data_IF_312970218925
#
_entry.id   IF_312970218925
#
_cell.length_a   1.000
_cell.length_b   1.000
_cell.length_c   1.000
_cell.angle_alpha   90.00
_cell.angle_beta   90.00
_cell.angle_gamma   90.00
#
_symmetry.space_group_name_H-M   'P 1'
#
loop_
_entity.id
_entity.type
_entity.pdbx_description
1 polymer ?
#
# COMPACT_ATOMS: atom_id res chain seq x y z
N UNK A 1 20.46 29.38 8.96
CA UNK A 1 20.45 30.03 7.90
C UNK A 1 18.48 30.31 8.24
N UNK A 2 17.78 31.18 8.53
CA UNK A 2 16.50 31.40 8.15
C UNK A 2 15.75 30.89 6.95
N UNK A 3 14.67 29.52 7.03
CA UNK A 3 14.34 29.31 5.73
C UNK A 3 13.23 29.73 5.64
N UNK A 4 13.53 30.14 4.15
CA UNK A 4 12.31 31.25 3.69
C UNK A 4 11.84 30.25 2.85
N UNK A 5 10.04 29.91 2.53
CA UNK A 5 10.02 28.84 1.73
C UNK A 5 9.11 29.45 0.20
N UNK A 6 8.89 30.49 0.21
CA UNK A 6 9.19 31.77 -1.23
C UNK A 6 10.24 31.16 -1.83
N UNK A 7 11.57 31.38 -1.30
CA UNK A 7 12.45 31.44 -2.07
C UNK A 7 13.10 29.45 -2.73
N UNK A 8 13.31 29.09 -1.56
CA UNK A 8 13.03 27.39 -1.45
C UNK A 8 12.56 26.84 -2.33
N UNK A 9 10.75 27.30 -2.59
CA UNK A 9 10.29 26.88 -3.78
C UNK A 9 10.15 26.76 -5.56
N UNK A 10 10.82 28.53 -5.04
CA UNK A 10 11.45 28.72 -6.93
C UNK A 10 12.86 27.96 -7.08
N UNK A 11 13.84 28.07 -6.18
CA UNK A 11 14.64 27.14 -6.33
C UNK A 11 14.67 25.65 -6.90
N UNK A 12 13.79 24.93 -5.73
CA UNK A 12 13.24 23.86 -5.96
C UNK A 12 12.38 23.48 -7.52
N UNK A 13 11.25 24.48 -8.12
CA UNK A 13 10.87 24.62 -9.36
C UNK A 13 12.11 24.75 -9.99
N UNK A 14 13.00 25.83 -10.25
CA UNK A 14 13.43 26.25 -11.35
C UNK A 14 14.61 24.81 -11.44
N UNK A 15 15.16 23.97 -10.47
CA UNK A 15 15.77 23.06 -10.36
C UNK A 15 15.06 21.89 -11.49
N UNK A 16 13.87 21.33 -10.84
CA UNK A 16 12.76 20.59 -11.26
C UNK A 16 12.93 20.21 -12.64
N UNK A 17 12.73 21.46 -12.91
CA UNK A 17 12.27 22.10 -14.81
C UNK A 17 13.64 21.89 -15.47
N UNK A 18 14.68 22.11 -14.81
CA UNK A 18 15.64 21.98 -15.43
C UNK A 18 16.37 20.18 -15.63
N UNK A 19 15.51 19.69 -14.80
CA UNK A 19 15.46 18.07 -14.88
C UNK A 19 14.60 17.35 -15.37
N UNK A 20 13.47 17.99 -15.88
CA UNK A 20 12.46 17.83 -16.62
C UNK A 20 12.96 15.95 -16.88
N UNK A 21 13.53 16.20 -18.44
CA UNK A 21 13.90 15.43 -19.21
C UNK A 21 14.55 13.93 -19.00
N UNK A 22 15.59 14.05 -17.73
CA UNK A 22 16.15 12.91 -16.71
C UNK A 22 14.91 11.93 -16.19
N UNK A 23 14.20 13.14 -15.49
CA UNK A 23 13.07 12.39 -14.22
C UNK A 23 12.39 11.58 -15.57
N UNK A 24 11.84 12.32 -16.69
CA UNK A 24 11.12 11.51 -17.10
C UNK A 24 11.92 10.08 -18.25
N UNK A 25 12.97 10.35 -18.48
CA UNK A 25 13.82 9.19 -18.47
C UNK A 25 14.25 8.36 -17.42
N UNK A 26 14.13 8.63 -16.15
CA UNK A 26 13.91 7.89 -15.12
C UNK A 26 13.08 6.97 -14.95
N UNK A 27 12.02 7.46 -14.72
CA UNK A 27 10.48 6.98 -14.75
C UNK A 27 10.31 5.89 -15.75
N UNK A 28 10.63 6.18 -17.13
CA UNK A 28 10.47 5.05 -18.58
C UNK A 28 11.06 3.83 -18.26
N UNK A 29 12.60 4.71 -17.51
CA UNK A 29 13.75 2.97 -17.26
C UNK A 29 12.83 2.26 -16.69
N UNK A 30 12.92 2.76 -15.21
CA UNK A 30 12.13 1.72 -14.25
C UNK A 30 10.69 1.36 -14.46
N UNK A 31 9.74 1.68 -15.30
CA UNK A 31 8.46 0.91 -16.11
C UNK A 31 9.19 -0.54 -16.58
N UNK A 32 10.36 -0.38 -17.09
CA UNK A 32 11.20 -1.37 -17.94
C UNK A 32 11.48 -2.65 -17.23
N UNK A 33 12.02 -2.27 -15.65
CA UNK A 33 12.11 -3.37 -14.97
C UNK A 33 11.02 -3.89 -14.40
N UNK A 34 10.34 -5.22 -15.04
CA UNK A 34 9.68 -6.24 -14.36
C UNK A 34 9.78 -6.28 -12.62
N UNK A 35 9.00 -5.98 -12.32
CA UNK A 35 9.30 -5.83 -10.52
C UNK A 35 7.24 -5.79 -10.02
N UNK A 36 6.99 -6.97 -10.59
CA UNK A 36 5.92 -7.77 -9.98
C UNK A 36 5.86 -8.36 -8.40
N UNK A 37 5.14 -8.33 -7.52
CA UNK A 37 5.52 -8.60 -6.42
C UNK A 37 6.04 -10.00 -6.18
N UNK A 38 7.23 -10.05 -5.25
CA UNK A 38 8.13 -10.91 -4.93
C UNK A 38 9.09 -11.83 -5.91
N UNK A 39 9.22 -10.17 -7.39
CA UNK A 39 10.01 -10.46 -7.96
C UNK A 39 10.68 -8.98 -8.09
N UNK A 40 11.38 -8.16 -6.85
CA UNK A 40 11.59 -6.81 -7.04
C UNK A 40 12.80 -6.59 -7.31
N UNK A 41 14.06 -7.85 -6.90
CA UNK A 41 15.23 -7.42 -6.54
C UNK A 41 15.54 -6.77 -7.81
N UNK A 42 15.21 -6.91 -9.25
CA UNK A 42 16.22 -6.28 -10.03
C UNK A 42 16.21 -4.41 -10.24
N UNK A 43 14.74 -4.25 -9.59
CA UNK A 43 13.78 -2.96 -9.61
C UNK A 43 14.84 -2.20 -8.21
N UNK A 44 14.87 -3.17 -6.94
CA UNK A 44 15.49 -2.67 -5.96
C UNK A 44 17.01 -2.23 -6.56
N UNK A 45 17.78 -3.33 -6.80
CA UNK A 45 19.06 -3.12 -7.37
C UNK A 45 19.24 -1.85 -8.29
N UNK A 46 18.12 -1.25 -9.09
CA UNK A 46 18.45 -0.73 -10.61
C UNK A 46 18.38 0.60 -9.62
N UNK A 47 17.45 0.55 -8.19
CA UNK A 47 16.65 1.90 -7.57
C UNK A 47 18.01 2.37 -6.68
N UNK A 48 18.93 1.60 -6.09
CA UNK A 48 19.78 1.65 -5.21
C UNK A 48 21.23 1.85 -5.96
N UNK A 49 21.52 1.67 -6.99
CA UNK A 49 22.15 1.85 -8.20
C UNK A 49 22.23 3.62 -8.30
N UNK A 50 21.02 3.86 -8.96
CA UNK A 50 20.62 5.15 -9.06
C UNK A 50 21.16 5.86 -7.56
N UNK A 51 20.29 6.01 -6.99
CA UNK A 51 20.53 6.69 -5.75
C UNK A 51 22.27 6.53 -5.28
N UNK A 52 22.55 5.85 -5.80
CA UNK A 52 24.39 6.39 -5.59
C UNK A 52 24.88 7.01 -5.67
N UNK A 53 24.43 6.52 -7.42
CA UNK A 53 25.08 7.72 -8.44
C UNK A 53 24.77 9.09 -8.44
N UNK A 54 23.38 9.35 -7.58
CA UNK A 54 23.27 10.85 -7.24
C UNK A 54 23.53 11.00 -6.53
N UNK A 55 24.31 10.75 -5.77
CA UNK A 55 25.37 11.23 -4.26
C UNK A 55 24.70 10.90 -3.28
N UNK A 56 23.62 10.09 -2.95
CA UNK A 56 23.02 9.81 -1.53
C UNK A 56 24.35 9.42 -1.16
N UNK A 57 24.05 9.82 0.25
CA UNK A 57 24.89 9.94 1.90
C UNK A 57 25.14 8.61 2.17
N UNK A 58 23.87 7.79 1.91
CA UNK A 58 23.59 6.60 2.11
C UNK A 58 23.10 6.06 1.53
N UNK A 59 23.17 4.40 1.02
CA UNK A 59 21.92 3.80 0.44
C UNK A 59 22.51 2.21 0.98
N UNK A 60 20.91 1.70 1.31
CA UNK A 60 21.09 0.21 2.19
C UNK A 60 19.98 -0.58 1.36
N UNK A 61 19.97 -1.86 1.61
CA UNK A 61 19.25 -2.79 1.12
C UNK A 61 18.80 -3.45 2.43
N UNK A 62 18.01 -3.97 2.90
CA UNK A 62 17.84 -4.76 4.21
C UNK A 62 17.29 -5.82 4.38
N UNK A 63 17.51 -6.33 5.30
CA UNK A 63 17.52 -8.01 5.23
C UNK A 63 15.96 -8.36 4.15
N UNK A 64 14.66 -7.82 4.86
CA UNK A 64 13.57 -7.74 3.79
C UNK A 64 13.38 -7.33 2.57
N UNK A 65 14.04 -7.11 1.84
CA UNK A 65 14.64 -6.33 0.45
C UNK A 65 14.27 -4.90 -0.48
N UNK A 66 13.70 -4.17 0.95
CA UNK A 66 13.47 -2.80 0.92
C UNK A 66 14.78 -1.90 0.65
N UNK A 67 14.23 -1.45 -0.57
CA UNK A 67 15.65 -0.08 -0.69
C UNK A 67 15.45 1.22 -0.06
N UNK A 68 16.70 1.72 0.92
CA UNK A 68 16.91 2.83 1.12
C UNK A 68 17.73 4.02 0.95
N UNK A 69 17.41 4.93 0.85
CA UNK A 69 18.94 5.92 0.28
C UNK A 69 18.61 7.41 1.29
N UNK A 70 19.63 7.82 1.97
CA UNK A 70 19.53 9.12 2.80
C UNK A 70 20.48 10.36 1.92
N UNK A 71 19.98 11.91 1.82
CA UNK A 71 20.65 12.62 1.67
C UNK A 71 20.40 13.58 3.48
N UNK A 72 21.37 14.25 3.09
CA UNK A 72 21.82 15.30 4.25
C UNK A 72 21.82 14.99 5.72
N UNK A 73 22.57 15.42 6.46
CA UNK A 73 22.89 14.97 7.84
C UNK A 73 21.96 15.40 9.09
N UNK A 74 21.27 16.53 8.93
CA UNK A 74 20.72 17.76 9.93
C UNK A 74 19.63 16.90 10.29
N UNK A 75 19.23 17.40 11.71
CA UNK A 75 18.44 16.67 13.04
C UNK A 75 16.98 16.40 12.94
N UNK A 76 16.59 17.00 11.48
CA UNK A 76 15.43 16.95 11.33
C UNK A 76 14.80 15.51 10.27
N UNK A 77 14.37 14.42 10.69
CA UNK A 77 14.42 13.27 9.94
C UNK A 77 13.10 13.06 9.02
N UNK A 78 13.13 13.12 7.90
CA UNK A 78 11.82 12.88 6.78
C UNK A 78 12.01 10.97 6.32
N UNK A 79 11.45 10.27 6.46
CA UNK A 79 11.34 9.48 5.34
C UNK A 79 9.71 9.42 5.01
N UNK A 80 10.45 9.36 3.18
CA UNK A 80 9.11 9.59 2.45
C UNK A 80 9.32 7.83 1.78
N UNK A 81 8.40 7.04 1.56
CA UNK A 81 7.97 5.89 1.01
C UNK A 81 7.49 5.78 0.37
N UNK A 82 7.38 4.96 -0.89
CA UNK A 82 6.46 4.77 -2.06
C UNK A 82 7.22 3.52 -2.19
N UNK A 83 6.43 2.52 -3.24
CA UNK A 83 6.39 0.63 -3.34
C UNK A 83 7.10 1.08 -4.52
N UNK A 84 8.08 -0.64 -4.76
CA UNK A 84 9.05 -0.80 -6.09
C UNK A 84 8.24 -1.79 -6.86
N UNK A 85 7.63 -2.49 -6.32
CA UNK A 85 6.42 -3.74 -6.64
C UNK A 85 5.14 -3.29 -7.14
N UNK A 86 4.64 -3.82 -8.33
CA UNK A 86 3.08 -4.00 -9.40
C UNK A 86 3.15 -4.69 -9.04
N UNK A 87 1.55 -4.59 -9.54
CA UNK A 87 0.23 -6.00 -9.99
C UNK A 87 1.13 -6.48 -10.98
N UNK A 88 0.41 -7.56 -11.84
CA UNK A 88 0.39 -8.13 -12.94
C UNK A 88 -0.08 -7.64 -13.80
N UNK A 89 0.23 -6.91 -14.65
CA UNK A 89 -0.07 -6.11 -15.77
C UNK A 89 -1.14 -6.43 -16.82
N UNK A 90 -1.94 -7.75 -16.43
CA UNK A 90 -2.79 -8.54 -17.20
C UNK A 90 -2.42 -9.19 -18.36
N UNK A 91 -3.54 -9.29 -19.43
CA UNK A 91 -3.19 -9.45 -20.04
C UNK A 91 -2.40 -8.58 -21.59
N UNK A 92 -1.53 -8.84 -22.14
CA UNK A 92 -0.64 -7.91 -22.94
C UNK A 92 -1.50 -7.38 -24.29
N UNK A 93 -2.57 -8.18 -24.54
CA UNK A 93 -3.11 -8.41 -26.24
C UNK A 93 -3.96 -7.10 -25.78
N UNK A 94 -4.46 -6.78 -24.45
CA UNK A 94 -5.49 -5.55 -24.05
C UNK A 94 -4.94 -4.44 -24.52
N UNK A 95 -3.24 -4.19 -24.34
CA UNK A 95 -2.37 -2.84 -23.68
C UNK A 95 -2.40 -1.88 -25.33
N UNK A 96 -2.39 -2.76 -26.55
CA UNK A 96 -1.92 -2.16 -27.55
C UNK A 96 -0.52 -1.76 -27.57
N UNK A 97 0.19 -1.67 -26.72
CA UNK A 97 1.52 -1.91 -26.70
C UNK A 97 2.36 -2.38 -25.34
N UNK A 98 3.55 -2.70 -25.41
CA UNK A 98 4.05 -3.04 -24.15
C UNK A 98 4.38 -3.01 -22.79
N UNK A 99 2.97 -3.41 -22.34
CA UNK A 99 3.60 -2.17 -20.95
C UNK A 99 4.50 -2.25 -19.81
N UNK A 100 5.69 -2.92 -20.47
CA UNK A 100 6.60 -2.39 -19.35
C UNK A 100 7.72 -1.71 -20.72
N UNK A 101 7.48 -0.76 -21.74
CA UNK A 101 8.05 -0.23 -22.66
C UNK A 101 8.34 0.93 -21.93
N UNK A 102 7.87 1.63 -20.97
CA UNK A 102 7.84 3.03 -20.76
C UNK A 102 7.16 3.62 -21.97
N UNK A 103 6.22 3.76 -22.44
CA UNK A 103 6.01 4.50 -23.91
C UNK A 103 5.64 5.90 -23.40
N UNK A 104 6.47 6.41 -23.83
CA UNK A 104 5.89 8.47 -24.01
C UNK A 104 5.38 8.58 -25.15
N UNK A 105 4.33 9.22 -24.49
CA UNK A 105 3.22 9.46 -26.31
C UNK A 105 2.18 10.71 -24.99
N UNK A 106 1.90 12.01 -26.54
CA UNK A 106 1.11 13.10 -26.21
C UNK A 106 1.47 13.87 -25.02
N UNK A 107 2.66 13.71 -24.36
CA UNK A 107 2.92 14.15 -22.73
C UNK A 107 2.64 12.90 -21.65
N UNK A 108 2.50 12.21 -21.76
CA UNK A 108 2.26 10.92 -20.95
C UNK A 108 3.11 9.95 -20.78
N UNK A 109 3.81 9.59 -20.01
CA UNK A 109 4.20 8.04 -19.65
C UNK A 109 3.34 6.86 -19.71
N UNK A 110 3.33 6.16 -20.37
CA UNK A 110 2.32 4.72 -20.13
C UNK A 110 3.02 3.56 -19.71
N UNK A 111 2.69 3.06 -18.81
CA UNK A 111 3.46 1.75 -18.63
C UNK A 111 2.19 1.32 -17.17
N UNK A 112 3.61 -0.53 -16.79
CA UNK A 112 2.50 -0.73 -15.20
C UNK A 112 3.55 -0.32 -14.44
N UNK A 113 2.51 0.35 -13.06
CA UNK A 113 3.52 0.87 -12.49
C UNK A 113 4.02 2.49 -12.59
N UNK A 114 3.51 2.82 -13.75
CA UNK A 114 3.85 4.35 -13.47
C UNK A 114 3.15 5.24 -12.70
N UNK A 115 1.89 4.75 -12.78
CA UNK A 115 0.66 5.67 -11.23
C UNK A 115 1.03 4.94 -9.80
N UNK A 116 1.43 3.45 -10.08
CA UNK A 116 1.70 2.99 -8.91
C UNK A 116 2.41 2.12 -8.66
N UNK A 117 3.56 2.48 -8.18
CA UNK A 117 3.66 3.82 -7.42
C UNK A 117 4.93 4.02 -7.96
N UNK A 118 5.63 3.56 -8.95
CA UNK A 118 7.29 3.90 -9.54
C UNK A 118 6.99 5.69 -9.93
N UNK A 119 5.94 5.91 -10.06
CA UNK A 119 5.95 7.93 -10.51
C UNK A 119 6.40 8.41 -9.62
N UNK A 120 6.04 8.18 -7.92
CA UNK A 120 6.27 8.85 -6.97
C UNK A 120 7.02 8.75 -5.71
N UNK A 121 7.88 7.00 -5.98
CA UNK A 121 9.04 7.06 -5.56
C UNK A 121 10.66 7.74 -6.58
N UNK A 122 10.01 7.57 -8.09
CA UNK A 122 10.62 8.51 -8.66
C UNK A 122 10.85 10.26 -8.33
N UNK A 123 9.40 10.95 -8.22
CA UNK A 123 9.51 11.91 -7.53
C UNK A 123 10.57 12.24 -6.38
N UNK A 124 10.43 10.87 -5.27
CA UNK A 124 11.14 11.33 -3.72
C UNK A 124 12.62 11.00 -4.38
N UNK A 125 12.90 10.33 -5.37
CA UNK A 125 14.46 10.15 -5.45
C UNK A 125 14.99 11.65 -6.10
N UNK A 126 14.30 12.39 -6.94
CA UNK A 126 14.92 13.41 -6.88
C UNK A 126 14.61 14.43 -6.72
N UNK A 127 13.59 14.39 -5.23
CA UNK A 127 13.43 15.14 -4.26
C UNK A 127 14.37 15.60 -3.43
N UNK A 128 15.11 14.31 -3.08
CA UNK A 128 16.32 14.03 -2.02
C UNK A 128 17.57 14.62 -3.09
N UNK A 129 17.77 14.48 -4.09
CA UNK A 129 18.63 14.46 -5.19
C UNK A 129 18.73 16.41 -4.85
N UNK A 130 17.74 16.62 -4.93
CA UNK A 130 17.80 18.40 -5.07
C UNK A 130 17.89 19.12 -3.92
N UNK A 131 17.55 18.47 -2.47
CA UNK A 131 17.61 18.59 -1.47
C UNK A 131 19.42 18.78 -1.15
N UNK A 132 20.38 17.61 -1.90
CA UNK A 132 21.85 17.86 -1.89
C UNK A 132 22.26 19.08 -2.48
N UNK A 133 21.65 19.14 -4.09
CA UNK A 133 22.77 19.91 -4.52
C UNK A 133 21.97 21.75 -4.13
N UNK A 134 21.05 21.99 -3.78
CA UNK A 134 20.67 22.96 -3.03
C UNK A 134 20.82 23.48 -1.98
N UNK A 135 21.78 22.62 -1.19
CA UNK A 135 22.68 22.54 -0.42
C UNK A 135 21.52 22.76 1.32
N UNK A 136 20.39 21.91 1.48
CA UNK A 136 19.57 21.64 2.72
C UNK A 136 19.69 20.91 3.03
N UNK A 137 20.95 19.77 3.02
CA UNK A 137 21.16 18.70 3.71
C UNK A 137 21.93 18.97 5.07
N UNK A 138 21.97 20.11 5.23
CA UNK A 138 22.46 20.19 6.86
C UNK A 138 21.18 20.79 7.45
N UNK A 139 19.76 20.88 7.36
CA UNK A 139 19.18 21.31 7.89
C UNK A 139 18.02 19.76 8.10
N UNK A 140 18.28 18.77 7.41
CA UNK A 140 17.48 17.74 7.16
C UNK A 140 18.11 16.46 6.86
N UNK A 141 17.76 15.57 7.65
CA UNK A 141 18.19 13.89 7.05
C UNK A 141 17.12 13.27 6.27
N UNK A 142 16.65 13.07 5.03
CA UNK A 142 15.87 13.10 3.97
C UNK A 142 15.76 11.56 3.44
N UNK A 143 15.08 10.59 4.16
CA UNK A 143 15.33 9.33 3.53
C UNK A 143 13.85 9.06 2.71
N UNK A 144 14.94 7.90 1.68
CA UNK A 144 13.74 7.39 0.49
C UNK A 144 13.80 6.32 1.03
N UNK A 145 12.65 5.30 0.82
CA UNK A 145 12.20 4.25 1.28
C UNK A 145 11.72 3.45 -0.26
N UNK A 146 12.03 2.56 -0.98
CA UNK A 146 11.74 1.93 -2.32
C UNK A 146 10.68 0.69 -1.68
N UNK A 147 9.83 0.71 -0.69
CA UNK A 147 9.38 -0.63 -0.33
C UNK A 147 8.48 -1.81 -1.49
N UNK A 148 9.16 -2.86 -0.99
CA UNK A 148 8.71 -4.26 -1.57
C UNK A 148 7.23 -4.66 -1.19
N UNK A 149 6.23 -5.66 -1.89
CA UNK A 149 5.61 -6.32 -2.04
C UNK A 149 4.33 -5.68 -1.13
N UNK A 150 3.95 -4.50 -1.38
CA UNK A 150 2.91 -3.29 -0.79
C UNK A 150 1.63 -4.32 -1.41
N UNK A 151 1.78 -4.29 -2.66
CA UNK A 151 0.37 -4.98 -3.10
C UNK A 151 0.04 -6.30 -2.90
N UNK A 152 0.44 -6.70 -2.03
CA UNK A 152 -0.16 -8.10 -1.30
C UNK A 152 0.01 -8.11 0.51
N UNK A 153 0.67 -7.65 0.71
CA UNK A 153 0.78 -7.63 2.39
C UNK A 153 1.33 -6.18 2.74
N UNK A 154 0.23 -5.02 2.27
CA UNK A 154 0.10 -3.84 2.68
C UNK A 154 0.77 -3.02 3.96
N UNK A 155 2.15 -3.20 3.78
CA UNK A 155 3.09 -2.00 4.68
C UNK A 155 3.61 -3.02 5.49
N UNK A 156 3.58 -4.25 4.95
CA UNK A 156 4.44 -5.51 6.14
C UNK A 156 5.65 -5.24 6.34
N UNK A 157 6.16 -4.93 5.01
CA UNK A 157 7.63 -4.80 4.43
C UNK A 157 8.52 -3.29 4.91
N UNK A 158 7.09 -2.56 5.18
CA UNK A 158 7.71 -1.20 5.53
C UNK A 158 8.22 -1.34 7.32
N UNK A 159 6.98 -2.33 7.69
CA UNK A 159 7.16 -2.66 9.44
C UNK A 159 8.82 -3.20 9.56
N UNK A 160 8.84 -4.55 9.00
CA UNK A 160 10.01 -4.91 8.38
C UNK A 160 11.81 -4.16 8.57
N UNK A 161 11.26 -3.07 7.41
CA UNK A 161 12.17 -1.92 7.43
C UNK A 161 12.30 -1.48 8.46
N UNK A 162 11.50 -0.94 9.26
CA UNK A 162 11.46 -0.25 10.59
C UNK A 162 12.55 -0.75 11.37
N UNK A 163 11.97 -2.32 11.78
CA UNK A 163 12.73 -3.29 12.44
C UNK A 163 13.99 -3.54 12.47
N UNK A 164 14.26 -3.72 11.52
CA UNK A 164 15.95 -3.86 10.82
C UNK A 164 16.41 -2.13 10.76
N UNK A 165 16.25 -1.48 11.05
CA UNK A 165 16.60 0.05 10.66
C UNK A 165 16.31 0.77 12.05
N UNK A 166 16.60 0.32 12.75
CA UNK A 166 15.92 1.04 14.31
C UNK A 166 17.04 2.69 15.04
N UNK A 167 17.73 3.04 14.19
CA UNK A 167 18.71 4.24 13.34
C UNK A 167 17.77 5.37 12.83
N UNK A 168 16.61 4.39 12.31
CA UNK A 168 15.92 5.76 11.23
C UNK A 168 14.30 6.39 12.11
N UNK A 169 14.85 7.60 12.46
CA UNK A 169 13.35 7.65 13.48
C UNK A 169 13.24 9.07 13.03
N UNK A 170 12.01 8.78 11.93
CA UNK A 170 11.24 9.61 11.13
C UNK A 170 10.63 10.97 12.25
N UNK A 171 10.46 12.01 11.64
CA UNK A 171 9.94 12.61 12.77
C UNK A 171 8.22 13.12 11.50
N UNK A 172 8.90 13.10 10.39
CA UNK A 172 7.15 12.76 9.20
C UNK A 172 7.71 11.40 8.62
N UNK A 173 6.30 11.07 8.24
CA UNK A 173 6.38 10.19 6.79
C UNK A 173 5.59 10.22 6.38
N UNK A 174 6.24 10.50 4.58
CA UNK A 174 5.23 11.10 3.25
C UNK A 174 5.07 9.47 2.48
N UNK A 175 4.17 9.20 2.72
CA UNK A 175 3.90 8.41 2.28
C UNK A 175 3.23 8.86 0.39
N UNK A 176 3.94 8.30 -0.68
CA UNK A 176 3.46 8.69 -2.12
C UNK A 176 2.86 7.08 -2.36
N UNK A 177 1.33 7.98 -3.06
CA UNK A 177 0.37 6.91 -3.54
C UNK A 177 -0.28 8.01 -4.94
N UNK A 178 -1.44 7.70 -5.45
CA UNK A 178 -2.14 7.86 -6.70
C UNK A 178 -3.34 8.86 -5.99
N UNK A 179 -2.83 9.86 -5.37
CA UNK A 179 -3.78 10.59 -4.55
C UNK A 179 -4.09 11.82 -5.75
N UNK A 180 -3.93 11.83 -6.67
CA UNK A 180 -4.77 13.03 -7.51
C UNK A 180 -4.01 14.47 -7.16
N UNK A 181 -2.87 14.53 -6.25
CA UNK A 181 -2.01 15.58 -6.07
C UNK A 181 -2.78 16.15 -4.94
N UNK A 182 -3.69 15.20 -4.15
CA UNK A 182 -4.37 15.91 -2.61
C UNK A 182 -3.41 15.54 -1.41
N UNK A 183 -3.52 16.19 -0.59
CA UNK A 183 -3.31 16.13 0.55
C UNK A 183 -3.95 15.44 1.31
N UNK A 184 -3.80 13.68 1.53
CA UNK A 184 -4.71 12.76 2.58
C UNK A 184 -4.03 12.59 3.75
N UNK A 185 -5.01 13.22 4.77
CA UNK A 185 -4.63 13.19 6.20
C UNK A 185 -5.20 12.06 7.01
N UNK A 186 -5.20 11.10 6.10
CA UNK A 186 -6.31 9.87 6.85
C UNK A 186 -6.34 9.08 5.87
N UNK A 187 -7.00 7.66 6.55
CA UNK A 187 -7.01 6.52 5.64
C UNK A 187 -8.37 5.12 6.42
N UNK A 188 -9.28 5.61 6.04
CA UNK A 188 -10.22 4.01 6.70
C UNK A 188 -9.08 2.94 7.06
N UNK A 189 -9.29 2.23 7.97
CA UNK A 189 -8.95 0.74 8.49
C UNK A 189 -9.40 -0.12 7.31
N UNK A 190 -8.68 -1.23 7.50
CA UNK A 190 -9.64 -2.83 6.61
C UNK A 190 -8.85 -3.77 7.24
N UNK A 191 -10.11 -4.48 7.55
CA UNK A 191 -9.98 -6.03 8.31
C UNK A 191 -10.37 -7.14 6.81
N UNK A 192 -9.31 -7.94 6.78
CA UNK A 192 -10.11 -9.33 6.26
C UNK A 192 -10.36 -9.98 6.95
N UNK A 193 -11.80 -10.89 6.63
CA UNK A 193 -11.84 -11.59 8.02
C UNK A 193 -12.37 -13.11 6.98
N UNK A 194 -11.97 -14.30 7.77
CA UNK A 194 -12.06 -15.31 7.57
C UNK A 194 -13.37 -15.95 8.37
N UNK A 195 -14.66 -16.33 7.93
CA UNK A 195 -15.59 -16.94 7.94
C UNK A 195 -15.60 -18.72 7.80
N UNK A 196 -14.98 -19.81 8.80
CA UNK A 196 -15.79 -20.71 8.31
C UNK A 196 -16.83 -21.91 8.54
N UNK A 197 -17.78 -22.20 7.49
CA UNK A 197 -18.61 -22.59 7.87
C UNK A 197 -18.40 -24.32 8.06
N UNK A 198 -18.99 -25.28 8.89
CA UNK A 198 -18.93 -26.59 8.90
C UNK A 198 -19.75 -27.10 8.62
N UNK A 199 -20.47 -28.32 7.91
CA UNK A 199 -21.24 -29.50 7.46
C UNK A 199 -20.82 -30.69 7.49
N UNK A 200 -21.39 -31.66 6.69
CA UNK A 200 -21.08 -32.96 6.28
C UNK A 200 -20.67 -33.65 4.97
N UNK A 201 -20.06 -33.99 4.90
CA UNK A 201 -19.58 -34.44 3.06
C UNK A 201 -20.54 -35.39 3.39
N UNK A 202 -21.09 -35.70 1.75
CA UNK A 202 -22.07 -36.80 1.48
C UNK A 202 -22.29 -36.87 -0.44
N UNK A 203 -22.28 -37.58 -0.94
CA UNK A 203 -22.32 -38.06 -2.04
C UNK A 203 -23.83 -37.41 -2.80
N UNK A 204 -23.85 -36.36 -3.69
CA UNK A 204 -25.13 -35.87 -3.68
C UNK A 204 -26.78 -36.32 -4.39
N UNK A 205 -26.20 -38.01 -4.41
CA UNK A 205 -27.70 -38.72 -4.08
C UNK A 205 -27.62 -39.66 -3.29
N UNK A 206 -27.13 -38.78 -2.48
CA UNK A 206 -27.25 -39.48 -1.00
C UNK A 206 -27.56 -38.51 0.08
N UNK A 207 -28.09 -37.43 -0.26
CA UNK A 207 -28.02 -35.83 0.21
C UNK A 207 -28.38 -36.02 1.74
N UNK A 208 -29.64 -37.14 1.91
CA UNK A 208 -29.84 -36.71 3.44
C UNK A 208 -29.04 -37.70 4.38
N UNK A 209 -27.85 -38.00 4.26
CA UNK A 209 -26.76 -38.27 4.65
C UNK A 209 -25.50 -37.28 5.38
N UNK A 210 -26.25 -35.84 4.33
CA UNK A 210 -25.01 -34.77 4.48
C UNK A 210 -25.34 -33.35 4.81
N UNK A 211 -25.00 -32.68 4.93
CA UNK A 211 -25.17 -31.36 5.71
C UNK A 211 -24.43 -30.32 5.04
N UNK A 212 -25.16 -29.98 4.03
CA UNK A 212 -24.17 -29.23 3.03
C UNK A 212 -23.79 -27.47 3.30
N UNK A 213 -22.44 -27.38 3.84
CA UNK A 213 -22.20 -26.57 4.54
C UNK A 213 -22.37 -25.06 3.37
N UNK A 214 -22.30 -25.07 2.04
CA UNK A 214 -22.42 -24.13 1.26
C UNK A 214 -23.82 -23.10 1.56
N UNK A 215 -24.65 -24.15 1.67
CA UNK A 215 -26.32 -23.82 1.97
C UNK A 215 -26.34 -23.44 3.12
N UNK A 216 -25.39 -23.82 4.04
CA UNK A 216 -25.88 -23.43 5.25
C UNK A 216 -24.95 -22.03 5.83
N UNK A 217 -24.17 -21.39 4.76
CA UNK A 217 -23.89 -20.45 4.93
C UNK A 217 -24.49 -19.09 3.83
N UNK A 218 -25.96 -19.78 3.16
CA UNK A 218 -26.25 -18.39 2.50
C UNK A 218 -27.61 -17.20 3.88
N UNK A 219 -27.78 -17.95 4.73
CA UNK A 219 -28.40 -16.94 5.77
C UNK A 219 -27.02 -15.69 6.34
N UNK A 220 -26.23 -16.61 6.59
CA UNK A 220 -24.54 -15.78 6.76
C UNK A 220 -24.65 -14.50 5.90
N UNK A 221 -23.79 -14.88 4.61
CA UNK A 221 -23.84 -14.52 3.34
C UNK A 221 -24.74 -13.36 3.54
N UNK A 222 -26.23 -13.41 3.63
CA UNK A 222 -27.40 -12.47 3.25
C UNK A 222 -27.35 -11.83 4.29
N UNK A 223 -27.30 -12.03 5.69
CA UNK A 223 -26.89 -10.97 6.70
C UNK A 223 -25.74 -10.07 6.58
N UNK A 224 -24.74 -10.06 6.42
CA UNK A 224 -23.82 -9.39 6.17
C UNK A 224 -23.96 -8.65 4.75
N UNK A 225 -24.17 -8.83 3.40
CA UNK A 225 -24.79 -8.32 2.89
C UNK A 225 -26.08 -7.26 3.28
N UNK A 226 -26.87 -7.18 4.11
CA UNK A 226 -27.69 -6.57 4.61
C UNK A 226 -27.27 -6.07 6.02
N UNK A 227 -26.35 -5.83 6.39
CA UNK A 227 -25.66 -5.36 7.79
C UNK A 227 -25.00 -3.51 7.26
N UNK A 228 -25.14 -2.77 7.62
CA UNK A 228 -25.33 -1.15 7.74
C UNK A 228 -25.16 -0.51 8.44
N UNK A 229 -25.43 -1.12 9.72
CA UNK A 229 -24.89 -0.13 11.47
C UNK A 229 -23.92 -0.17 11.75
N UNK A 230 -22.74 0.16 10.38
CA UNK A 230 -21.39 0.53 10.66
C UNK A 230 -21.18 2.18 11.87
N UNK A 231 -20.19 2.07 12.38
CA UNK A 231 -19.38 3.18 12.75
C UNK A 231 -19.35 3.89 11.84
N UNK A 232 -19.22 5.29 11.79
CA UNK A 232 -19.14 6.30 11.18
C UNK A 232 -18.56 7.37 11.98
N UNK A 233 -17.21 7.83 11.36
CA UNK A 233 -17.06 9.02 11.63
C UNK A 233 -17.20 10.00 10.74
N UNK A 234 -17.34 11.42 11.10
CA UNK A 234 -17.26 12.89 10.50
C UNK A 234 -16.35 13.03 8.59
N UNK A 235 -14.88 12.88 9.28
CA UNK A 235 -13.87 12.72 8.78
C UNK A 235 -13.74 11.51 7.75
N UNK A 236 -13.41 9.94 7.74
CA UNK A 236 -13.33 8.84 7.37
C UNK A 236 -14.74 8.65 6.96
N UNK A 237 -15.78 8.91 7.26
CA UNK A 237 -17.21 8.40 6.85
C UNK A 237 -17.34 7.19 7.49
N UNK A 238 -18.53 6.69 7.11
CA UNK A 238 -19.02 5.08 7.92
C UNK A 238 -18.46 3.85 7.39
N UNK A 239 -18.02 3.02 8.09
CA UNK A 239 -17.81 1.75 7.56
C UNK A 239 -18.44 0.98 6.85
N UNK A 240 -17.68 -0.01 5.99
CA UNK A 240 -18.51 -1.00 5.48
C UNK A 240 -18.14 -2.45 5.56
N UNK A 241 -18.86 -3.58 5.32
CA UNK A 241 -18.36 -4.94 4.82
C UNK A 241 -18.91 -5.35 3.51
N UNK A 242 -17.76 -6.36 3.07
CA UNK A 242 -17.78 -7.04 1.68
C UNK A 242 -17.78 -8.19 1.48
N UNK A 243 -18.74 -9.20 1.10
CA UNK A 243 -17.92 -10.42 1.01
C UNK A 243 -17.74 -10.78 -0.38
N UNK A 244 -16.20 -10.97 -0.25
CA UNK A 244 -15.26 -10.64 -1.59
C UNK A 244 -15.21 -12.39 -2.08
N UNK A 245 -15.16 -13.36 -1.05
CA UNK A 245 -14.65 -14.30 -1.70
C UNK A 245 -15.63 -15.78 -0.95
N UNK A 246 -15.56 -17.10 -2.08
CA UNK A 246 -16.42 -17.84 -0.98
C UNK A 246 -15.74 -19.27 -1.75
N UNK A 247 -15.14 -20.14 -0.58
CA UNK A 247 -14.17 -21.33 -0.85
C UNK A 247 -14.95 -22.58 -0.45
N UNK A 248 -15.29 -23.41 -1.53
CA UNK A 248 -16.08 -24.62 -1.41
C UNK A 248 -14.96 -25.56 -1.36
N UNK A 249 -14.86 -26.09 -0.19
CA UNK A 249 -13.55 -26.84 -0.36
C UNK A 249 -14.30 -28.15 -0.63
N UNK A 250 -14.75 -29.19 -1.68
CA UNK A 250 -15.61 -30.32 -2.11
C UNK A 250 -14.30 -30.97 -3.43
N UNK A 251 -14.09 -32.46 -3.29
CA UNK A 251 -13.62 -33.62 -3.70
C UNK A 251 -13.74 -33.59 -5.01
N UNK A 252 -15.06 -33.72 -5.35
CA UNK A 252 -15.77 -33.41 -6.80
C UNK A 252 -17.06 -32.55 -6.91
N UNK A 253 -17.47 -32.19 -8.13
CA UNK A 253 -18.49 -31.88 -8.34
C UNK A 253 -20.01 -32.29 -8.06
N UNK A 254 -19.88 -33.66 -7.73
CA UNK A 254 -21.20 -34.15 -7.00
C UNK A 254 -20.79 -34.44 -5.53
N UNK A 255 -20.50 -34.02 -4.96
CA UNK A 255 -20.45 -33.67 -3.39
C UNK A 255 -20.50 -32.42 -2.51
N UNK A 256 -21.72 -33.05 -2.09
CA UNK A 256 -21.89 -32.01 -0.66
C UNK A 256 -20.94 -31.64 -0.23
N UNK A 257 -20.10 -30.02 -0.42
CA UNK A 257 -19.49 -29.78 0.91
C UNK A 257 -19.51 -29.96 2.36
N UNK A 258 -18.26 -30.36 2.73
CA UNK A 258 -18.32 -29.88 4.29
C UNK A 258 -18.16 -29.12 5.12
N UNK A 259 -17.47 -28.25 4.16
CA UNK A 259 -16.77 -26.90 4.83
C UNK A 259 -16.87 -25.85 3.72
N UNK A 260 -17.26 -24.63 4.26
CA UNK A 260 -17.12 -23.53 2.92
C UNK A 260 -16.25 -22.51 4.02
N UNK A 261 -15.89 -21.29 3.44
CA UNK A 261 -14.67 -20.30 3.99
C UNK A 261 -15.47 -19.19 2.76
N UNK A 262 -15.64 -18.16 3.89
CA UNK A 262 -16.52 -16.93 3.22
C UNK A 262 -15.99 -15.85 4.00
N UNK A 263 -14.69 -15.02 2.86
CA UNK A 263 -13.87 -14.45 3.47
C UNK A 263 -14.72 -13.11 3.15
N UNK A 264 -14.58 -11.88 3.79
CA UNK A 264 -15.38 -10.62 4.07
C UNK A 264 -14.29 -9.47 3.98
N UNK A 265 -14.13 -8.38 3.12
CA UNK A 265 -13.69 -6.81 2.93
C UNK A 265 -13.92 -5.90 4.01
N UNK A 266 -13.85 -5.86 5.55
CA UNK A 266 -14.13 -4.50 6.13
C UNK A 266 -13.37 -3.16 6.43
N UNK A 267 -14.32 -2.35 5.96
CA UNK A 267 -13.38 -1.24 5.92
C UNK A 267 -14.12 -0.40 6.99
N UNK A 268 -12.96 0.30 7.90
CA UNK A 268 -13.18 0.52 9.60
C UNK A 268 -13.30 1.85 9.52
N UNK A 269 -14.09 2.62 9.92
CA UNK A 269 -13.77 4.20 10.44
C UNK A 269 -12.78 4.56 11.58
N UNK A 270 -13.13 5.57 12.31
CA UNK A 270 -11.75 6.20 12.77
C UNK A 270 -11.75 5.01 14.29
N UNK A 271 -10.59 4.37 15.00
CA UNK A 271 -10.74 3.76 16.20
C UNK A 271 -11.10 2.19 16.30
N UNK A 272 -11.85 2.19 14.96
CA UNK A 272 -12.47 0.32 15.38
C UNK A 272 -11.22 -0.27 15.72
N UNK A 273 -11.71 -1.65 16.40
CA UNK A 273 -10.54 -2.42 16.90
C UNK A 273 -10.95 -4.28 16.49
N UNK A 274 -9.80 -5.27 16.47
CA UNK A 274 -10.17 -6.61 15.87
C UNK A 274 -11.32 -6.92 16.67
N UNK A 275 -10.98 -6.97 17.91
CA UNK A 275 -12.46 -7.28 19.35
C UNK A 275 -13.61 -6.90 18.80
N UNK A 276 -13.85 -5.50 18.49
CA UNK A 276 -15.01 -5.03 18.26
C UNK A 276 -15.48 -5.63 17.25
N UNK A 277 -14.59 -5.74 15.82
CA UNK A 277 -15.22 -6.54 14.20
C UNK A 277 -16.03 -7.75 14.44
N UNK A 278 -15.30 -9.12 15.22
CA UNK A 278 -15.21 -9.89 15.59
C UNK A 278 -16.72 -9.93 16.45
N UNK A 279 -17.16 -9.00 17.35
CA UNK A 279 -18.16 -9.11 18.38
C UNK A 279 -19.30 -8.76 17.66
N UNK A 280 -19.08 -8.01 17.00
CA UNK A 280 -20.03 -7.49 15.92
C UNK A 280 -20.34 -8.35 14.65
N UNK A 281 -19.68 -9.31 14.44
CA UNK A 281 -20.01 -10.39 13.59
C UNK A 281 -20.88 -11.30 14.60
N UNK A 282 -20.60 -11.60 15.52
CA UNK A 282 -21.23 -12.78 16.24
C UNK A 282 -22.81 -13.28 16.21
N UNK A 283 -23.60 -12.32 15.81
CA UNK A 283 -24.96 -12.54 16.19
C UNK A 283 -25.48 -13.07 14.41
N UNK A 284 -24.31 -12.74 13.73
CA UNK A 284 -24.40 -13.35 12.09
C UNK A 284 -24.02 -14.82 12.08
N UNK A 285 -22.49 -15.02 12.35
CA UNK A 285 -22.43 -15.92 12.68
C UNK A 285 -23.06 -17.24 13.28
N UNK A 286 -23.56 -16.92 14.42
CA UNK A 286 -24.57 -17.96 14.61
C UNK A 286 -25.35 -18.70 13.86
N UNK A 287 -25.90 -17.75 13.04
CA UNK A 287 -27.11 -18.00 11.91
C UNK A 287 -26.75 -19.36 11.28
N UNK A 288 -25.49 -19.92 10.81
CA UNK A 288 -24.59 -20.72 10.12
C UNK A 288 -23.54 -21.63 11.12
N UNK A 289 -23.60 -21.19 12.46
CA UNK A 289 -22.82 -22.12 13.36
C UNK A 289 -21.01 -21.86 12.74
N UNK A 290 -21.10 -20.86 12.58
CA UNK A 290 -19.67 -20.22 12.02
C UNK A 290 -18.49 -19.76 12.57
N UNK A 291 -17.80 -19.90 12.56
CA UNK A 291 -16.29 -19.12 13.36
C UNK A 291 -16.05 -18.34 12.50
N UNK A 292 -15.04 -17.42 13.16
CA UNK A 292 -14.22 -16.10 12.48
C UNK A 292 -12.98 -15.79 13.20
N UNK A 293 -12.21 -15.13 12.20
CA UNK A 293 -10.93 -15.22 12.43
C UNK A 293 -10.57 -13.42 11.57
N UNK A 294 -9.52 -12.84 11.48
CA UNK A 294 -8.51 -11.99 10.92
C UNK A 294 -8.15 -12.82 10.52
N UNK A 295 -7.98 -12.63 8.94
CA UNK A 295 -7.34 -13.46 7.89
C UNK A 295 -5.32 -13.25 7.95
N UNK A 296 -4.81 -14.02 8.10
CA UNK A 296 -3.13 -13.94 8.20
C UNK A 296 -2.75 -14.72 6.78
N UNK A 297 -1.30 -13.71 6.49
CA UNK A 297 -1.67 -14.45 4.98
C UNK A 297 0.65 -14.58 5.58
N UNK A 298 0.93 -15.79 5.23
CA UNK A 298 2.24 -15.68 5.21
C UNK A 298 3.03 -15.92 4.41
N UNK A 299 4.02 -14.78 3.58
CA UNK A 299 4.44 -15.05 2.75
C UNK A 299 6.28 -14.70 2.53
N UNK A 300 6.76 -15.01 2.00
CA UNK A 300 8.23 -14.78 1.73
C UNK A 300 8.27 -13.76 0.40
N UNK A 301 9.27 -12.76 0.81
CA UNK A 301 9.83 -11.29 -0.25
C UNK A 301 10.89 -12.57 -1.06
N UNK A 302 11.06 -11.47 -2.16
CA UNK A 302 12.06 -11.83 -3.29
C UNK A 302 13.46 -12.39 -2.71
N UNK A 303 13.70 -12.08 -1.24
CA UNK A 303 14.85 -12.34 -0.41
C UNK A 303 15.04 -13.53 0.07
N UNK A 304 13.58 -14.15 0.37
CA UNK A 304 13.06 -15.36 0.63
C UNK A 304 12.93 -14.94 2.24
N UNK A 305 13.11 -13.40 3.01
CA UNK A 305 12.83 -13.39 4.04
C UNK A 305 11.11 -13.58 4.45
N UNK A 306 10.88 -13.85 5.53
CA UNK A 306 9.50 -14.45 5.78
C UNK A 306 8.80 -13.13 6.64
N UNK A 307 7.37 -13.09 6.19
CA UNK A 307 6.43 -12.20 6.46
C UNK A 307 5.33 -12.58 7.01
N UNK A 308 4.78 -12.31 8.29
CA UNK A 308 3.67 -12.53 9.04
C UNK A 308 2.83 -11.35 9.02
N UNK A 309 1.85 -11.16 8.44
CA UNK A 309 0.85 -10.64 8.36
C UNK A 309 -0.85 -10.76 8.32
N UNK A 310 -1.01 -10.26 9.70
CA UNK A 310 -2.39 -10.70 9.96
C UNK A 310 -3.20 -8.90 9.51
N UNK A 311 -4.25 -9.44 8.65
CA UNK A 311 -5.13 -8.67 7.47
C UNK A 311 -5.78 -7.76 8.14
N UNK A 312 -5.19 -6.67 8.90
CA UNK A 312 -5.93 -5.85 10.36
C UNK A 312 -4.94 -4.80 10.19
N UNK A 313 -5.76 -3.48 9.44
CA UNK A 313 -5.04 -2.20 9.13
C UNK A 313 -5.52 -1.23 9.83
N UNK A 314 -5.72 -0.35 10.82
CA UNK A 314 -6.20 0.31 11.64
C UNK A 314 -6.08 1.74 10.64
N UNK A 315 -6.95 1.84 10.97
CA UNK A 315 -7.88 3.58 10.22
C UNK A 315 -6.80 4.41 11.24
N UNK A 316 -6.53 5.42 10.53
CA UNK A 316 -5.66 6.93 11.31
C UNK A 316 -6.01 8.12 10.42
N UNK A 317 -5.93 9.05 11.03
CA UNK A 317 -6.17 11.03 10.90
C UNK A 317 -5.63 11.13 11.59
N UNK A 318 -4.37 12.06 10.84
CA UNK A 318 -3.80 13.16 11.35
C UNK A 318 -4.95 14.72 11.23
N UNK A 319 -5.16 15.68 12.88
CA UNK A 319 -5.35 17.16 12.63
C UNK A 319 -5.52 17.80 11.22
N UNK A 320 -6.33 18.70 10.83
CA UNK A 320 -6.14 19.27 10.16
C UNK A 320 -4.94 20.53 10.27
N UNK A 321 -5.04 21.17 11.76
CA UNK A 321 -3.89 22.13 12.07
C UNK A 321 -2.65 21.06 12.71
N UNK A 322 -2.50 19.88 12.54
CA UNK A 322 -1.28 19.40 12.73
C UNK A 322 -0.27 19.73 11.78
N UNK A 323 1.20 19.96 12.47
CA UNK A 323 2.24 21.10 12.48
C UNK A 323 2.22 20.10 10.86
N UNK A 324 2.45 18.87 10.41
CA UNK A 324 2.55 18.15 9.45
C UNK A 324 2.05 18.61 7.88
N UNK A 325 0.57 18.53 8.20
CA UNK A 325 -0.17 18.87 7.70
C UNK A 325 0.04 20.33 7.04
N UNK A 326 -0.04 20.97 8.18
CA UNK A 326 0.01 22.14 7.58
C UNK A 326 1.40 22.76 7.04
N UNK A 327 2.33 22.44 7.19
CA UNK A 327 3.78 22.15 6.01
C UNK A 327 3.31 21.54 4.55
N UNK A 328 2.81 20.47 4.64
CA UNK A 328 2.62 20.10 3.69
C UNK A 328 1.51 21.12 2.50
N UNK A 329 0.56 21.56 3.08
CA UNK A 329 -0.69 22.90 2.16
C UNK A 329 0.08 23.52 1.94
N UNK A 330 1.02 24.01 2.81
CA UNK A 330 2.06 25.03 2.39
C UNK A 330 3.06 25.06 1.37
N UNK A 331 3.45 24.15 1.43
CA UNK A 331 4.68 23.61 0.48
C UNK A 331 3.68 23.32 -0.74
N UNK A 332 2.69 22.79 -0.55
CA UNK A 332 1.81 22.72 -2.14
C UNK A 332 1.24 23.72 -2.49
N UNK A 333 0.96 25.01 -1.92
CA UNK A 333 0.26 26.16 -2.17
C UNK A 333 1.65 27.46 -3.34
N UNK A 334 2.96 26.94 -1.97
CA UNK A 334 4.05 27.46 -2.37
C UNK A 334 4.31 27.09 -4.05
N UNK A 335 4.17 25.92 -4.40
CA UNK A 335 4.72 25.21 -5.60
C UNK A 335 3.70 25.83 -6.69
N UNK A 336 2.12 25.41 -6.34
CA UNK A 336 1.16 25.53 -7.13
C UNK A 336 0.64 26.03 -7.33
N UNK A 337 0.57 27.66 -6.71
CA UNK A 337 0.01 28.54 -6.67
C UNK A 337 -1.28 28.56 -6.00
N UNK A 338 -1.84 26.88 -5.33
CA UNK A 338 -3.47 27.08 -5.30
C UNK A 338 -3.55 26.18 -3.73
N UNK A 339 -4.32 26.64 -2.54
CA UNK A 339 -4.61 25.73 -1.57
C UNK A 339 -4.89 24.59 -2.15
N UNK A 340 -4.68 23.42 -1.32
CA UNK A 340 -5.74 22.32 -1.08
C UNK A 340 -6.07 22.05 0.54
#
# INVERSE_FOLDING_TARGET
>A
MNFDLAEAAAAVKTWMLAHQDEMTGFVRDFVRIDSRTYQEGAAVTWLAGKMRAFGFDEVRIDAAGNCLGRVGTGPRVILADAHVDTVDPGNPAEWGFDPLEGKLEAGHIWGRGVIDDKGCLSAMVFAARAIKELGYGSQLSFWVSGSISEEDVEGSCVRAMMEHNPDIKPQLILVGEASEMMIIRGHKGRALIRMTVRGKAAHASAAWKGENALIKALPLISAIDRKNDFQEDPFLGKGSIEVTKVICDTPSLNTIPGKVTVIADRRMSLGETKEQILAELAPLLALSDATAAIDTEEVKTYTGYDIVQEDYFPSWVLEEDHPSVQAAAKAYEAITGKPD
#
